data_IF_840581605990
#
_entry.id   IF_840581605990
#
_cell.length_a   1.000
_cell.length_b   1.000
_cell.length_c   1.000
_cell.angle_alpha   90.00
_cell.angle_beta   90.00
_cell.angle_gamma   90.00
#
_symmetry.space_group_name_H-M   'P 1'
#
loop_
_entity.id
_entity.type
_entity.pdbx_description
1 polymer ?
#
# COMPACT_ATOMS: atom_id res chain seq x y z
N UNK A 1 -137.11 -179.72 -41.17
CA UNK A 1 -136.89 -179.17 -39.85
C UNK A 1 -137.41 -177.44 -40.19
N UNK A 2 -138.19 -176.75 -39.82
CA UNK A 2 -138.63 -176.49 -38.25
C UNK A 2 -137.69 -174.71 -38.42
N UNK A 3 -138.17 -174.13 -37.66
CA UNK A 3 -139.08 -173.08 -36.84
C UNK A 3 -138.93 -171.65 -36.96
N UNK A 4 -139.99 -171.19 -36.42
CA UNK A 4 -140.21 -169.72 -35.63
C UNK A 4 -139.29 -168.69 -35.96
N UNK A 5 -139.95 -167.40 -35.57
CA UNK A 5 -141.11 -166.67 -34.94
C UNK A 5 -141.59 -165.53 -35.43
N UNK A 6 -142.78 -164.67 -35.46
CA UNK A 6 -143.31 -163.72 -34.45
C UNK A 6 -142.36 -162.39 -33.53
N UNK A 7 -142.35 -161.40 -33.36
CA UNK A 7 -142.76 -160.73 -32.16
C UNK A 7 -142.77 -159.16 -32.62
N UNK A 8 -143.34 -158.00 -32.17
CA UNK A 8 -143.53 -157.06 -32.39
C UNK A 8 -143.28 -155.52 -31.64
N UNK A 9 -143.05 -154.49 -31.49
CA UNK A 9 -143.21 -153.12 -30.96
C UNK A 9 -141.56 -152.72 -30.77
N UNK A 10 -141.13 -151.39 -30.61
CA UNK A 10 -141.84 -150.25 -29.88
C UNK A 10 -142.04 -149.35 -30.59
N UNK A 11 -143.13 -148.36 -29.86
CA UNK A 11 -143.39 -146.78 -30.87
C UNK A 11 -142.74 -145.90 -29.80
N UNK A 12 -141.91 -145.19 -30.49
CA UNK A 12 -140.88 -144.11 -30.11
C UNK A 12 -141.19 -142.43 -30.57
N UNK A 13 -142.77 -142.67 -30.55
CA UNK A 13 -143.09 -141.22 -30.79
C UNK A 13 -143.17 -140.81 -29.06
N UNK A 14 -143.39 -140.98 -28.58
CA UNK A 14 -143.43 -140.17 -27.02
C UNK A 14 -142.46 -139.55 -26.47
N UNK A 15 -140.98 -140.62 -26.92
CA UNK A 15 -140.00 -139.88 -26.33
C UNK A 15 -139.32 -138.60 -26.95
N UNK A 16 -139.79 -138.62 -28.53
CA UNK A 16 -139.07 -137.68 -29.10
C UNK A 16 -139.92 -136.36 -29.23
N UNK A 17 -141.55 -136.84 -28.66
CA UNK A 17 -142.56 -135.30 -28.17
C UNK A 17 -141.43 -134.41 -26.79
N UNK A 18 -141.30 -135.46 -26.05
CA UNK A 18 -140.87 -135.43 -24.54
C UNK A 18 -139.42 -134.55 -24.77
N UNK A 19 -138.35 -134.64 -25.75
CA UNK A 19 -136.97 -134.55 -26.31
C UNK A 19 -137.49 -133.18 -26.57
N UNK A 20 -138.54 -132.81 -27.38
CA UNK A 20 -139.26 -131.34 -28.33
C UNK A 20 -139.28 -129.93 -27.01
N UNK A 21 -139.89 -131.32 -26.23
CA UNK A 21 -140.75 -129.94 -24.71
C UNK A 21 -139.24 -129.61 -23.91
N UNK A 22 -138.63 -130.12 -23.83
CA UNK A 22 -137.11 -129.66 -23.13
C UNK A 22 -136.60 -129.05 -23.76
N UNK A 23 -136.18 -129.51 -25.52
CA UNK A 23 -135.73 -128.32 -25.95
C UNK A 23 -136.50 -126.82 -26.67
N UNK A 24 -137.18 -126.99 -26.37
CA UNK A 24 -138.29 -125.67 -26.37
C UNK A 24 -138.03 -124.75 -24.96
N UNK A 25 -138.11 -125.58 -23.87
CA UNK A 25 -138.21 -124.84 -22.61
C UNK A 25 -136.47 -124.40 -22.53
N UNK A 26 -135.22 -125.15 -22.55
CA UNK A 26 -134.11 -124.68 -22.55
C UNK A 26 -133.97 -123.17 -23.96
N UNK A 27 -134.69 -123.47 -24.93
CA UNK A 27 -134.58 -122.45 -25.73
C UNK A 27 -135.26 -120.99 -25.13
N UNK A 28 -136.44 -120.94 -24.08
CA UNK A 28 -136.69 -119.88 -23.82
C UNK A 28 -135.72 -119.92 -22.93
N UNK A 29 -135.32 -120.52 -21.83
CA UNK A 29 -134.87 -120.04 -20.50
C UNK A 29 -133.33 -119.08 -21.53
N UNK A 30 -132.50 -119.85 -22.15
CA UNK A 30 -131.26 -119.28 -23.18
C UNK A 30 -132.09 -117.78 -23.46
N UNK A 31 -133.32 -118.15 -24.46
CA UNK A 31 -133.63 -116.59 -24.84
C UNK A 31 -133.63 -115.25 -23.72
N UNK A 32 -134.61 -115.78 -22.58
CA UNK A 32 -134.79 -114.79 -21.14
C UNK A 32 -133.49 -113.93 -20.48
N UNK A 33 -132.78 -115.35 -20.57
CA UNK A 33 -131.13 -115.07 -19.77
C UNK A 33 -130.81 -114.09 -20.89
N UNK A 34 -130.56 -114.19 -22.17
CA UNK A 34 -130.16 -113.31 -23.42
C UNK A 34 -130.56 -111.77 -22.79
N UNK A 35 -132.10 -111.82 -23.17
CA UNK A 35 -133.02 -110.66 -22.74
C UNK A 35 -132.60 -109.97 -21.39
N UNK A 36 -132.36 -110.28 -20.43
CA UNK A 36 -132.19 -109.55 -19.00
C UNK A 36 -130.55 -109.15 -19.29
N UNK A 37 -129.19 -110.10 -19.85
CA UNK A 37 -127.99 -109.37 -19.77
C UNK A 37 -127.73 -108.65 -20.81
N UNK A 38 -128.70 -108.97 -22.01
CA UNK A 38 -128.83 -107.18 -22.85
C UNK A 38 -129.65 -105.88 -22.03
N UNK A 39 -130.23 -105.86 -21.38
CA UNK A 39 -131.26 -104.96 -20.44
C UNK A 39 -130.19 -104.72 -19.52
N UNK A 40 -129.18 -105.32 -19.19
CA UNK A 40 -128.32 -104.99 -17.96
C UNK A 40 -126.95 -104.51 -18.62
N UNK A 41 -126.45 -104.84 -19.97
CA UNK A 41 -125.34 -104.08 -20.97
C UNK A 41 -126.19 -102.76 -21.16
N UNK A 42 -127.46 -102.65 -21.60
CA UNK A 42 -128.48 -101.29 -22.04
C UNK A 42 -127.92 -100.58 -20.36
N UNK A 43 -128.33 -100.89 -19.66
CA UNK A 43 -128.42 -100.02 -18.07
C UNK A 43 -127.26 -99.35 -18.15
N UNK A 44 -125.78 -100.29 -18.19
CA UNK A 44 -124.82 -99.91 -17.83
C UNK A 44 -123.98 -98.79 -19.08
N UNK A 45 -124.49 -99.85 -19.93
CA UNK A 45 -123.92 -98.67 -21.39
C UNK A 45 -124.87 -97.27 -21.48
N UNK A 46 -126.09 -97.18 -20.72
CA UNK A 46 -126.64 -95.58 -20.76
C UNK A 46 -126.19 -95.05 -19.31
N UNK A 47 -125.76 -95.74 -18.16
CA UNK A 47 -125.40 -94.97 -17.44
C UNK A 47 -123.91 -94.89 -17.44
N UNK A 48 -123.18 -95.19 -18.29
CA UNK A 48 -121.68 -94.77 -18.38
C UNK A 48 -121.70 -93.48 -19.47
N UNK A 49 -122.96 -93.42 -20.49
CA UNK A 49 -123.40 -92.77 -21.04
C UNK A 49 -123.62 -90.84 -20.42
N UNK A 50 -124.68 -91.74 -19.05
CA UNK A 50 -124.85 -90.61 -18.69
C UNK A 50 -123.81 -89.86 -17.95
N UNK A 51 -123.12 -90.51 -17.72
CA UNK A 51 -121.74 -90.41 -16.35
C UNK A 51 -121.03 -89.42 -17.53
N UNK A 52 -120.51 -90.02 -18.45
CA UNK A 52 -119.55 -89.52 -19.60
C UNK A 52 -120.08 -87.75 -19.92
N UNK A 53 -121.77 -87.36 -20.11
CA UNK A 53 -122.22 -86.57 -20.50
C UNK A 53 -122.32 -85.52 -18.98
N UNK A 54 -122.58 -86.00 -17.97
CA UNK A 54 -122.52 -85.33 -16.77
C UNK A 54 -120.79 -84.95 -16.63
N UNK A 55 -119.63 -85.78 -16.34
CA UNK A 55 -118.41 -85.24 -16.66
C UNK A 55 -118.03 -83.70 -17.70
N UNK A 56 -118.48 -84.37 -19.08
CA UNK A 56 -118.53 -83.15 -20.06
C UNK A 56 -119.35 -81.90 -19.50
N UNK A 57 -120.35 -81.70 -19.16
CA UNK A 57 -121.36 -80.88 -18.85
C UNK A 57 -120.77 -80.08 -17.72
N UNK A 58 -120.02 -80.80 -16.92
CA UNK A 58 -119.22 -80.23 -15.66
C UNK A 58 -117.62 -79.61 -16.26
N UNK A 59 -117.10 -80.38 -17.38
CA UNK A 59 -115.74 -79.51 -18.07
C UNK A 59 -116.13 -78.38 -18.74
N UNK A 60 -117.15 -78.70 -19.49
CA UNK A 60 -117.66 -77.45 -19.69
C UNK A 60 -117.76 -75.87 -19.65
N UNK A 61 -118.47 -76.52 -17.91
CA UNK A 61 -119.16 -75.45 -17.39
C UNK A 61 -117.42 -74.86 -16.54
N UNK A 62 -116.66 -75.27 -15.95
CA UNK A 62 -115.49 -74.86 -15.50
C UNK A 62 -114.98 -74.11 -16.41
N UNK A 63 -114.59 -74.63 -17.70
CA UNK A 63 -113.54 -74.36 -18.59
C UNK A 63 -114.42 -72.87 -19.35
N UNK A 64 -115.90 -72.74 -19.35
CA UNK A 64 -116.21 -71.45 -19.31
C UNK A 64 -116.05 -70.35 -18.47
N UNK A 65 -116.43 -70.61 -17.34
CA UNK A 65 -116.03 -70.10 -16.16
C UNK A 65 -114.02 -69.49 -16.05
N UNK A 66 -113.29 -70.32 -16.21
CA UNK A 66 -112.00 -70.39 -16.49
C UNK A 66 -111.57 -69.27 -18.24
N UNK A 67 -112.60 -69.54 -18.64
CA UNK A 67 -112.41 -68.23 -19.90
C UNK A 67 -112.83 -66.92 -19.46
N UNK A 68 -113.99 -67.26 -18.78
CA UNK A 68 -114.09 -65.47 -18.41
C UNK A 68 -113.45 -65.02 -17.48
N UNK A 69 -112.79 -65.58 -16.47
CA UNK A 69 -112.06 -64.93 -15.60
C UNK A 69 -111.17 -64.42 -16.39
N UNK A 70 -110.07 -65.15 -17.30
CA UNK A 70 -108.62 -64.82 -17.95
C UNK A 70 -109.34 -63.77 -19.28
N UNK A 71 -110.46 -63.81 -19.79
CA UNK A 71 -110.97 -62.09 -20.44
C UNK A 71 -110.87 -61.56 -19.61
N UNK A 72 -111.65 -61.21 -18.48
CA UNK A 72 -111.56 -60.04 -17.49
C UNK A 72 -110.33 -60.20 -17.26
N UNK A 73 -109.16 -61.01 -16.61
CA UNK A 73 -108.22 -60.78 -16.13
C UNK A 73 -107.12 -60.12 -17.39
N UNK A 74 -107.05 -60.13 -18.59
CA UNK A 74 -107.19 -59.97 -20.00
C UNK A 74 -107.16 -57.96 -19.79
N UNK A 75 -108.48 -57.94 -20.17
CA UNK A 75 -109.20 -56.88 -20.03
C UNK A 75 -108.76 -55.80 -19.02
N UNK A 76 -108.45 -56.26 -17.84
CA UNK A 76 -107.97 -55.34 -16.73
C UNK A 76 -106.18 -55.42 -16.68
N UNK A 77 -105.67 -55.92 -17.33
CA UNK A 77 -104.40 -55.77 -17.86
C UNK A 77 -104.05 -55.03 -19.12
N UNK A 78 -105.02 -54.92 -20.04
CA UNK A 78 -104.81 -54.14 -21.16
C UNK A 78 -105.58 -52.70 -20.73
N UNK A 79 -106.33 -52.44 -19.60
CA UNK A 79 -106.32 -51.01 -19.34
C UNK A 79 -105.19 -50.36 -18.19
N UNK A 80 -104.86 -51.28 -17.76
CA UNK A 80 -103.59 -50.71 -16.95
C UNK A 80 -102.27 -50.42 -17.87
N UNK A 81 -102.24 -51.12 -18.94
CA UNK A 81 -100.99 -51.34 -19.77
C UNK A 81 -101.21 -50.23 -20.50
N UNK A 82 -102.40 -49.95 -20.84
CA UNK A 82 -102.84 -48.41 -21.62
C UNK A 82 -102.52 -47.26 -20.65
N UNK A 83 -102.85 -47.26 -19.64
CA UNK A 83 -102.64 -46.14 -18.51
C UNK A 83 -100.86 -45.73 -18.13
N UNK A 84 -100.26 -47.13 -18.17
CA UNK A 84 -99.15 -46.97 -18.13
C UNK A 84 -98.28 -46.53 -19.83
N UNK A 85 -98.71 -47.04 -20.37
CA UNK A 85 -98.03 -46.46 -21.67
C UNK A 85 -98.15 -44.87 -21.76
N UNK A 86 -99.34 -44.41 -21.68
CA UNK A 86 -100.13 -43.07 -21.65
C UNK A 86 -98.99 -41.96 -20.44
N UNK A 87 -99.44 -42.67 -19.54
CA UNK A 87 -97.64 -42.20 -18.05
C UNK A 87 -96.71 -41.69 -18.73
N UNK A 88 -96.34 -43.12 -19.22
CA UNK A 88 -94.78 -43.33 -19.59
C UNK A 88 -94.15 -42.18 -20.95
N UNK A 89 -95.85 -41.63 -21.60
CA UNK A 89 -95.47 -40.98 -22.86
C UNK A 89 -95.37 -39.56 -22.26
N UNK A 90 -95.90 -39.76 -21.46
CA UNK A 90 -96.15 -37.89 -20.85
C UNK A 90 -94.93 -37.93 -20.01
N UNK A 91 -94.18 -38.54 -19.02
CA UNK A 91 -93.18 -38.32 -18.58
C UNK A 91 -91.87 -38.28 -19.96
N UNK A 92 -91.98 -39.33 -21.13
CA UNK A 92 -91.11 -38.78 -22.00
C UNK A 92 -91.18 -37.71 -22.84
N UNK A 93 -92.54 -36.73 -22.92
CA UNK A 93 -92.40 -35.67 -23.61
C UNK A 93 -91.38 -34.46 -22.32
N UNK A 94 -92.04 -34.56 -20.60
CA UNK A 94 -91.58 -33.52 -19.71
C UNK A 94 -89.85 -34.33 -20.09
N UNK A 95 -88.90 -34.94 -19.94
CA UNK A 95 -87.81 -35.52 -20.15
C UNK A 95 -87.24 -34.63 -21.18
N UNK A 96 -88.27 -34.74 -22.38
CA UNK A 96 -87.59 -34.32 -23.69
C UNK A 96 -87.31 -32.70 -23.37
N UNK A 97 -88.22 -32.40 -23.15
CA UNK A 97 -88.55 -30.78 -22.83
C UNK A 97 -87.54 -30.36 -21.89
N UNK A 98 -86.99 -30.99 -20.70
CA UNK A 98 -86.16 -30.75 -19.42
C UNK A 98 -84.31 -30.92 -20.46
N UNK A 99 -84.56 -31.58 -21.43
CA UNK A 99 -83.03 -31.85 -21.47
C UNK A 99 -82.81 -31.04 -23.33
N UNK A 100 -84.04 -30.80 -23.65
CA UNK A 100 -83.64 -29.42 -24.82
C UNK A 100 -83.74 -27.99 -24.34
N UNK A 101 -84.27 -27.66 -22.70
CA UNK A 101 -83.94 -26.64 -21.90
C UNK A 101 -82.30 -26.69 -21.26
N UNK A 102 -81.99 -27.62 -20.91
CA UNK A 102 -80.71 -27.69 -20.43
C UNK A 102 -79.24 -27.75 -21.44
N UNK A 103 -79.69 -28.10 -22.53
CA UNK A 103 -79.02 -28.27 -23.65
C UNK A 103 -78.37 -26.89 -24.60
N UNK A 104 -80.33 -26.14 -24.79
CA UNK A 104 -79.74 -24.55 -25.14
C UNK A 104 -79.13 -23.68 -23.84
N UNK A 105 -79.65 -23.77 -22.61
CA UNK A 105 -78.64 -23.27 -21.48
C UNK A 105 -77.20 -23.50 -21.62
N UNK A 106 -76.62 -24.43 -21.97
CA UNK A 106 -75.34 -25.23 -22.06
C UNK A 106 -74.81 -24.84 -22.91
N UNK A 107 -75.22 -24.48 -24.32
CA UNK A 107 -74.78 -24.13 -25.34
C UNK A 107 -74.59 -22.74 -25.43
N UNK A 108 -75.27 -21.62 -24.72
CA UNK A 108 -75.64 -20.43 -24.22
C UNK A 108 -74.38 -20.16 -23.10
N UNK A 109 -73.92 -21.12 -22.39
CA UNK A 109 -72.67 -20.83 -21.52
C UNK A 109 -71.74 -21.17 -22.21
N UNK A 110 -71.49 -22.09 -22.79
CA UNK A 110 -70.37 -22.58 -23.18
C UNK A 110 -70.04 -21.57 -24.87
N UNK A 111 -70.55 -20.88 -25.73
CA UNK A 111 -70.47 -19.75 -26.10
C UNK A 111 -70.01 -18.03 -25.65
N UNK A 112 -70.58 -17.92 -24.28
CA UNK A 112 -70.40 -16.88 -23.19
C UNK A 112 -68.83 -17.03 -23.17
N UNK A 113 -68.32 -17.93 -22.65
CA UNK A 113 -66.81 -18.69 -22.02
C UNK A 113 -66.40 -18.59 -23.11
N UNK A 114 -66.50 -19.18 -24.50
CA UNK A 114 -65.65 -19.59 -25.53
C UNK A 114 -64.97 -17.60 -26.18
N UNK A 115 -66.27 -16.96 -25.89
CA UNK A 115 -66.22 -15.48 -25.94
C UNK A 115 -65.51 -14.55 -24.85
N UNK A 116 -65.61 -14.82 -23.86
CA UNK A 116 -64.67 -14.43 -22.94
C UNK A 116 -62.89 -15.10 -22.86
N UNK A 117 -63.36 -16.23 -23.15
CA UNK A 117 -61.61 -16.53 -23.11
C UNK A 117 -60.87 -15.86 -24.98
N UNK A 118 -61.51 -15.88 -25.89
CA UNK A 118 -61.22 -15.14 -26.73
C UNK A 118 -60.59 -14.00 -26.41
N UNK A 119 -61.75 -12.90 -25.84
CA UNK A 119 -60.93 -11.37 -25.35
C UNK A 119 -59.88 -11.72 -23.70
N UNK A 120 -59.78 -12.24 -23.45
CA UNK A 120 -58.99 -12.82 -22.57
C UNK A 120 -57.49 -13.08 -23.41
N UNK A 121 -57.37 -13.67 -24.28
CA UNK A 121 -56.05 -13.84 -25.15
C UNK A 121 -56.08 -12.83 -25.27
N UNK A 122 -56.87 -11.84 -26.20
CA UNK A 122 -56.77 -10.91 -27.45
C UNK A 122 -55.94 -9.60 -26.18
N UNK A 123 -56.79 -9.49 -24.84
CA UNK A 123 -55.85 -8.47 -23.94
C UNK A 123 -54.61 -8.83 -23.65
N UNK A 124 -54.47 -10.01 -23.36
CA UNK A 124 -52.83 -10.78 -22.88
C UNK A 124 -52.20 -10.24 -24.38
N UNK A 125 -52.28 -10.65 -25.38
CA UNK A 125 -51.87 -10.65 -26.50
C UNK A 125 -50.85 -9.30 -26.76
N UNK A 126 -52.03 -8.27 -26.72
CA UNK A 126 -51.63 -6.88 -26.39
C UNK A 126 -51.41 -6.22 -25.17
N UNK A 127 -51.08 -6.75 -23.65
CA UNK A 127 -50.55 -5.96 -22.87
C UNK A 127 -48.97 -6.79 -23.05
N UNK A 128 -48.56 -7.69 -23.65
CA UNK A 128 -47.28 -8.50 -23.78
C UNK A 128 -46.78 -7.51 -25.27
N UNK A 129 -47.43 -7.14 -25.97
CA UNK A 129 -47.21 -6.22 -26.81
C UNK A 129 -46.40 -4.98 -26.62
N UNK A 130 -47.66 -4.10 -25.70
CA UNK A 130 -47.34 -2.84 -25.25
C UNK A 130 -46.19 -3.50 -23.60
N UNK A 131 -45.95 -4.11 -22.99
CA UNK A 131 -44.84 -4.06 -22.21
C UNK A 131 -43.29 -4.18 -23.32
N UNK A 132 -43.85 -5.26 -24.10
CA UNK A 132 -42.17 -4.75 -25.39
C UNK A 132 -41.73 -3.35 -25.85
N UNK A 133 -43.32 -2.81 -26.45
CA UNK A 133 -42.59 -1.33 -26.82
C UNK A 133 -42.36 -0.79 -25.74
N UNK A 134 -42.85 -0.77 -24.33
CA UNK A 134 -41.99 0.18 -22.85
C UNK A 134 -40.90 -0.30 -23.00
N UNK A 135 -40.44 -1.65 -22.92
CA UNK A 135 -38.70 -1.69 -22.93
C UNK A 135 -38.03 -1.13 -23.75
N UNK A 136 -38.64 -1.32 -24.87
CA UNK A 136 -37.65 -0.77 -26.00
C UNK A 136 -37.73 0.64 -26.23
N UNK A 137 -38.61 1.47 -25.50
CA UNK A 137 -38.52 2.74 -25.57
C UNK A 137 -37.56 3.07 -24.44
N UNK A 138 -38.40 2.95 -23.42
CA UNK A 138 -37.06 2.90 -22.19
C UNK A 138 -35.47 2.41 -22.12
N UNK A 139 -35.21 1.48 -22.72
CA UNK A 139 -33.85 1.07 -23.48
C UNK A 139 -33.47 2.39 -24.62
N UNK A 140 -34.23 2.71 -25.10
CA UNK A 140 -33.68 4.16 -26.31
C UNK A 140 -33.31 5.65 -25.27
N UNK A 141 -34.45 6.22 -24.57
CA UNK A 141 -34.59 6.79 -23.88
C UNK A 141 -32.61 6.66 -22.66
N UNK A 142 -32.96 5.67 -21.89
CA UNK A 142 -31.19 5.59 -21.42
C UNK A 142 -30.21 5.76 -21.84
N UNK A 143 -30.19 5.09 -22.87
CA UNK A 143 -29.18 5.37 -23.93
C UNK A 143 -28.93 6.47 -24.17
N UNK A 144 -29.76 6.98 -24.55
CA UNK A 144 -29.72 8.73 -25.08
C UNK A 144 -29.26 9.50 -23.65
N UNK A 145 -29.79 9.15 -22.55
CA UNK A 145 -29.26 10.21 -21.12
C UNK A 145 -27.94 9.60 -21.11
N UNK A 146 -27.49 8.71 -20.97
CA UNK A 146 -26.51 8.17 -20.86
C UNK A 146 -25.24 9.06 -22.07
N UNK A 147 -25.34 9.08 -23.30
CA UNK A 147 -24.80 9.92 -24.20
C UNK A 147 -25.01 11.34 -24.41
N UNK A 148 -25.98 11.91 -23.44
CA UNK A 148 -26.05 13.17 -23.07
C UNK A 148 -25.23 13.71 -21.88
N UNK A 149 -24.90 13.00 -20.92
CA UNK A 149 -24.56 12.79 -19.78
C UNK A 149 -22.85 12.81 -20.14
N UNK A 150 -22.37 11.96 -21.31
CA UNK A 150 -21.31 11.63 -21.55
C UNK A 150 -20.94 13.00 -21.89
N UNK A 151 -21.84 13.84 -23.06
CA UNK A 151 -21.26 14.75 -24.16
C UNK A 151 -21.21 15.94 -23.06
N UNK A 152 -21.85 16.31 -21.65
CA UNK A 152 -21.89 17.07 -21.17
C UNK A 152 -20.64 16.88 -20.51
N UNK A 153 -20.15 16.07 -19.69
CA UNK A 153 -18.64 16.16 -19.33
C UNK A 153 -17.67 16.52 -19.85
N UNK A 154 -17.80 16.01 -21.34
CA UNK A 154 -16.98 16.51 -22.12
C UNK A 154 -16.97 17.97 -22.69
N UNK A 155 -18.07 18.29 -22.63
CA UNK A 155 -18.09 19.84 -23.21
C UNK A 155 -17.63 20.92 -21.51
N UNK A 156 -17.75 19.94 -20.05
CA UNK A 156 -17.35 20.95 -19.17
C UNK A 156 -16.43 20.86 -19.01
N UNK A 157 -15.09 19.63 -19.44
CA UNK A 157 -14.14 19.06 -19.47
C UNK A 157 -13.21 20.14 -20.38
N UNK A 158 -13.72 20.28 -21.39
CA UNK A 158 -13.13 21.26 -22.29
C UNK A 158 -13.15 22.78 -22.06
N UNK A 159 -14.29 23.32 -21.37
CA UNK A 159 -14.40 24.36 -20.76
C UNK A 159 -13.52 25.15 -19.61
N UNK A 160 -13.44 23.75 -18.65
CA UNK A 160 -12.35 24.01 -17.53
C UNK A 160 -10.68 24.02 -18.30
N UNK A 161 -10.52 23.34 -19.04
CA UNK A 161 -9.49 23.25 -19.71
C UNK A 161 -8.99 24.69 -20.48
N UNK A 162 -9.84 25.30 -21.21
CA UNK A 162 -9.99 27.12 -21.75
C UNK A 162 -9.15 27.69 -20.84
N UNK A 163 -9.95 27.49 -19.33
CA UNK A 163 -9.84 28.43 -18.45
C UNK A 163 -8.39 28.56 -18.00
N UNK A 164 -8.02 26.58 -17.45
CA UNK A 164 -6.76 26.77 -16.66
C UNK A 164 -5.49 26.74 -17.84
N UNK A 165 -5.75 26.77 -18.86
CA UNK A 165 -4.65 26.54 -19.82
C UNK A 165 -4.59 27.76 -20.36
N UNK A 166 -5.37 28.48 -20.77
CA UNK A 166 -5.50 30.55 -21.37
C UNK A 166 -5.83 30.91 -20.95
N UNK A 167 -6.72 30.85 -19.96
CA UNK A 167 -7.38 32.27 -19.05
C UNK A 167 -8.24 32.50 -19.15
N UNK A 168 -9.20 31.93 -20.83
CA UNK A 168 -10.23 32.62 -21.15
C UNK A 168 -10.91 31.75 -21.19
N UNK A 169 -12.00 32.95 -21.04
CA UNK A 169 -13.78 31.89 -20.68
C UNK A 169 -14.15 31.49 -22.87
N UNK A 170 -14.90 30.17 -22.56
CA UNK A 170 -15.04 29.41 -23.96
C UNK A 170 -15.75 30.66 -24.91
N UNK A 171 -17.12 30.94 -25.07
CA UNK A 171 -17.62 31.99 -25.64
C UNK A 171 -16.21 33.31 -25.91
N UNK A 172 -15.57 33.47 -25.04
CA UNK A 172 -14.20 34.50 -25.82
C UNK A 172 -13.50 33.93 -26.70
N UNK A 173 -13.48 32.74 -26.37
CA UNK A 173 -12.17 31.71 -27.21
C UNK A 173 -12.96 31.21 -28.24
N UNK A 174 -14.35 30.74 -28.65
CA UNK A 174 -14.80 31.30 -30.17
C UNK A 174 -14.92 32.32 -30.75
N UNK A 175 -15.29 33.16 -30.03
CA UNK A 175 -15.40 34.72 -30.61
C UNK A 175 -14.57 35.41 -31.35
N UNK A 176 -13.03 35.11 -30.56
CA UNK A 176 -11.83 35.65 -31.25
C UNK A 176 -10.82 34.71 -31.69
N UNK A 177 -10.94 33.20 -31.12
CA UNK A 177 -10.02 32.15 -32.22
C UNK A 177 -10.75 31.47 -32.17
N UNK A 178 -11.64 31.26 -32.88
CA UNK A 178 -12.38 30.40 -33.60
C UNK A 178 -11.84 30.41 -34.91
N UNK A 179 -12.22 29.18 -35.47
CA UNK A 179 -11.75 28.43 -36.53
C UNK A 179 -12.11 30.08 -37.98
N UNK A 180 -12.90 30.23 -37.64
CA UNK A 180 -13.63 31.03 -38.28
C UNK A 180 -12.78 32.98 -38.98
N UNK A 181 -11.76 33.22 -37.99
CA UNK A 181 -11.04 34.12 -37.74
C UNK A 181 -9.69 33.77 -38.39
N UNK A 182 -8.99 34.50 -38.69
CA UNK A 182 -7.68 34.98 -39.36
C UNK A 182 -6.81 35.03 -38.46
N UNK A 183 -5.45 34.37 -38.33
CA UNK A 183 -5.08 34.09 -37.48
C UNK A 183 -3.38 35.00 -38.03
N UNK A 184 -2.60 35.18 -36.95
CA UNK A 184 -1.33 36.53 -37.04
C UNK A 184 -0.22 35.46 -37.47
N UNK A 185 0.39 35.81 -38.65
CA UNK A 185 2.15 34.95 -38.68
C UNK A 185 2.99 36.05 -37.89
N UNK A 186 3.97 35.19 -37.81
CA UNK A 186 5.07 36.02 -36.77
C UNK A 186 6.33 35.50 -37.19
N UNK A 187 6.91 36.59 -37.51
CA UNK A 187 8.34 36.27 -37.87
C UNK A 187 9.47 36.82 -36.92
N UNK A 188 10.40 35.90 -36.93
CA UNK A 188 11.57 36.60 -35.82
C UNK A 188 12.45 37.66 -36.68
N UNK A 189 12.89 39.07 -35.98
CA UNK A 189 14.00 39.93 -36.62
C UNK A 189 15.43 39.53 -36.45
N UNK A 190 16.13 40.10 -37.05
CA UNK A 190 17.55 39.71 -37.27
C UNK A 190 17.76 40.14 -35.73
N UNK A 191 17.46 40.72 -34.19
CA UNK A 191 17.43 41.33 -33.36
C UNK A 191 16.77 40.07 -32.60
N UNK A 192 16.29 38.97 -32.84
CA UNK A 192 15.52 38.29 -32.29
C UNK A 192 14.14 38.69 -31.83
N UNK A 193 13.51 39.47 -32.19
CA UNK A 193 12.02 39.83 -31.72
C UNK A 193 11.11 39.20 -32.46
N UNK A 194 10.22 38.62 -31.96
CA UNK A 194 9.28 38.14 -32.43
C UNK A 194 7.77 39.39 -32.76
N UNK A 195 7.52 39.95 -34.27
CA UNK A 195 6.62 40.46 -34.28
C UNK A 195 5.57 39.88 -35.54
N UNK A 196 4.15 40.25 -35.19
CA UNK A 196 3.13 39.47 -35.51
C UNK A 196 3.24 40.31 -37.15
N UNK A 197 2.39 40.05 -37.93
CA UNK A 197 2.36 40.51 -39.44
C UNK A 197 1.21 40.04 -39.85
N UNK A 198 1.22 39.69 -41.31
CA UNK A 198 -0.52 39.50 -41.84
C UNK A 198 -1.02 38.42 -41.10
N UNK A 199 -2.37 38.51 -41.24
CA UNK A 199 -3.52 37.99 -40.95
C UNK A 199 -3.89 36.76 -41.99
N UNK A 200 -3.39 35.76 -41.75
CA UNK A 200 -3.68 34.76 -42.81
C UNK A 200 -5.04 33.57 -42.48
N UNK A 201 -6.43 33.27 -43.21
CA UNK A 201 -7.37 32.24 -43.22
C UNK A 201 -6.22 30.88 -41.77
N UNK A 202 -7.45 30.18 -41.08
CA UNK A 202 -7.17 29.18 -40.10
C UNK A 202 -6.91 28.10 -41.18
N UNK A 203 -6.10 27.74 -41.00
CA UNK A 203 -5.44 25.89 -41.29
C UNK A 203 -5.23 25.15 -40.58
N UNK A 204 -5.58 24.39 -39.95
CA UNK A 204 -5.55 23.43 -38.62
C UNK A 204 -4.10 22.93 -38.83
N UNK A 205 -3.87 22.23 -40.01
CA UNK A 205 -2.95 21.28 -40.01
C UNK A 205 -1.65 22.34 -40.01
N UNK A 206 -1.76 24.10 -40.30
CA UNK A 206 -0.17 24.26 -40.03
C UNK A 206 -0.37 25.08 -38.77
N UNK A 207 -1.32 25.25 -37.93
CA UNK A 207 -1.61 25.62 -36.76
C UNK A 207 -1.17 24.42 -35.80
N UNK A 208 -1.52 23.31 -36.08
CA UNK A 208 -0.99 21.84 -34.90
C UNK A 208 0.66 22.19 -35.06
N UNK A 209 1.03 21.94 -36.49
CA UNK A 209 2.38 21.78 -36.28
C UNK A 209 3.29 23.09 -35.84
N UNK A 210 2.84 24.05 -35.81
CA UNK A 210 3.33 25.43 -35.13
C UNK A 210 3.02 25.24 -33.82
N UNK A 211 1.96 25.03 -33.26
CA UNK A 211 1.63 24.61 -31.75
C UNK A 211 2.54 23.81 -30.81
N UNK A 212 2.95 22.32 -31.97
CA UNK A 212 3.87 21.67 -31.90
C UNK A 212 5.51 22.08 -31.76
N UNK A 213 5.69 22.73 -32.51
CA UNK A 213 7.11 23.69 -32.55
C UNK A 213 7.29 24.95 -31.46
N UNK A 214 6.41 25.54 -31.07
CA UNK A 214 6.12 26.13 -29.95
C UNK A 214 6.27 25.55 -28.51
N UNK A 215 5.41 24.22 -28.29
CA UNK A 215 5.81 23.55 -27.01
C UNK A 215 7.11 22.96 -26.94
N UNK A 216 7.74 22.69 -28.16
CA UNK A 216 8.97 22.27 -27.99
C UNK A 216 9.67 23.44 -28.06
N UNK A 217 10.10 24.38 -27.96
CA UNK A 217 10.45 25.51 -27.65
C UNK A 217 10.26 26.13 -26.14
N UNK A 218 8.86 26.50 -25.92
CA UNK A 218 8.57 26.84 -24.45
C UNK A 218 9.66 25.27 -23.56
N UNK A 219 9.56 24.13 -23.91
CA UNK A 219 10.01 22.45 -23.15
C UNK A 219 11.73 22.83 -22.62
N UNK A 220 12.15 23.66 -23.70
CA UNK A 220 13.25 23.83 -24.24
C UNK A 220 13.91 24.87 -22.78
N UNK A 221 12.63 25.74 -22.80
CA UNK A 221 13.12 26.73 -21.52
C UNK A 221 13.29 26.27 -20.52
N UNK A 222 12.77 24.98 -20.03
CA UNK A 222 12.76 24.75 -18.77
C UNK A 222 11.81 25.65 -17.38
N UNK A 223 12.16 25.08 -16.69
CA UNK A 223 10.74 25.84 -15.64
C UNK A 223 11.93 27.13 -14.85
N UNK A 224 10.54 28.31 -15.24
CA UNK A 224 11.29 29.31 -15.02
C UNK A 224 11.39 29.53 -13.64
N UNK A 225 12.74 29.58 -13.39
CA UNK A 225 12.92 29.45 -11.35
C UNK A 225 12.06 31.02 -11.39
N UNK A 226 11.50 31.50 -10.43
CA UNK A 226 10.57 32.41 -9.43
C UNK A 226 11.87 33.40 -8.38
N UNK A 227 12.54 32.59 -7.89
CA UNK A 227 13.17 32.95 -6.69
C UNK A 227 14.58 33.51 -7.27
N UNK A 228 14.80 33.05 -9.00
CA UNK A 228 16.25 33.33 -9.40
C UNK A 228 15.98 35.11 -9.09
N UNK A 229 15.72 35.93 -8.80
CA UNK A 229 16.30 37.57 -8.89
C UNK A 229 16.44 37.80 -7.31
N UNK A 230 15.85 36.60 -7.00
CA UNK A 230 15.79 36.78 -4.83
C UNK A 230 17.70 36.34 -4.80
N UNK A 231 18.00 35.57 -5.56
CA UNK A 231 18.71 34.02 -5.27
C UNK A 231 20.16 35.05 -6.11
N UNK A 232 19.83 35.87 -7.17
CA UNK A 232 20.87 36.60 -7.62
C UNK A 232 21.47 37.93 -6.90
N UNK A 233 20.74 38.78 -6.32
CA UNK A 233 20.50 39.60 -5.06
C UNK A 233 21.45 38.71 -3.87
N UNK A 234 20.98 37.99 -3.14
CA UNK A 234 21.75 37.43 -2.53
C UNK A 234 23.33 36.86 -2.39
N UNK A 235 23.39 36.23 -3.93
CA UNK A 235 24.84 35.75 -4.48
C UNK A 235 25.56 37.23 -4.71
N UNK A 236 24.61 38.14 -4.87
CA UNK A 236 25.64 39.50 -5.15
C UNK A 236 26.30 40.34 -3.88
N UNK A 237 25.13 40.66 -3.06
CA UNK A 237 25.44 40.70 -1.70
C UNK A 237 26.63 39.65 -0.80
N UNK A 238 26.30 38.63 -1.26
CA UNK A 238 27.68 37.83 -0.40
C UNK A 238 29.16 38.04 -1.08
N UNK A 239 29.39 38.18 -2.60
CA UNK A 239 30.36 38.43 -3.18
C UNK A 239 30.86 39.67 -2.85
N UNK A 240 30.16 40.51 -2.50
CA UNK A 240 30.36 41.96 -2.22
C UNK A 240 30.92 41.44 -0.62
N UNK A 241 30.60 41.16 0.18
CA UNK A 241 30.86 41.30 1.82
C UNK A 241 32.40 40.08 1.29
N UNK A 242 32.31 38.99 0.54
CA UNK A 242 33.36 38.33 0.14
C UNK A 242 34.99 39.10 -0.37
N UNK A 243 34.75 39.78 -1.16
CA UNK A 243 35.91 40.84 -2.08
C UNK A 243 36.28 41.81 -0.86
N UNK A 244 35.53 42.35 0.32
CA UNK A 244 35.85 43.09 1.09
C UNK A 244 37.05 42.39 1.94
N UNK A 245 36.12 41.38 2.91
CA UNK A 245 36.75 40.78 3.47
C UNK A 245 38.28 40.20 2.86
N UNK A 246 38.34 39.70 1.46
CA UNK A 246 39.55 39.47 1.11
C UNK A 246 40.56 40.78 1.32
N UNK A 247 40.36 42.22 0.66
CA UNK A 247 40.77 42.88 1.00
C UNK A 247 41.69 43.68 2.35
N UNK A 248 40.80 43.71 3.71
CA UNK A 248 40.85 43.57 4.76
C UNK A 248 42.06 42.58 5.24
N UNK A 249 42.03 41.58 4.76
CA UNK A 249 43.07 40.14 5.22
C UNK A 249 44.48 40.54 4.34
N UNK A 250 43.87 40.78 3.23
CA UNK A 250 45.23 41.68 2.46
C UNK A 250 45.81 42.59 2.88
N UNK A 251 45.45 43.72 3.28
CA UNK A 251 45.96 44.49 4.26
C UNK A 251 46.78 44.35 5.93
N UNK A 252 46.08 43.39 6.33
CA UNK A 252 46.31 42.92 7.42
C UNK A 252 47.61 42.03 7.27
N UNK A 253 47.78 41.06 6.23
CA UNK A 253 49.43 40.60 6.50
C UNK A 253 50.26 41.49 5.91
N UNK A 254 49.63 42.56 5.23
CA UNK A 254 50.89 43.35 4.89
C UNK A 254 51.52 44.45 6.07
N UNK A 255 50.57 44.55 6.82
CA UNK A 255 51.21 45.20 7.98
C UNK A 255 51.77 44.08 8.78
N UNK A 256 51.23 43.18 9.37
CA UNK A 256 51.92 42.31 9.98
C UNK A 256 53.66 42.05 9.60
N UNK A 257 53.76 42.08 8.43
CA UNK A 257 55.13 41.95 7.48
C UNK A 257 55.86 42.78 7.50
N UNK A 258 55.01 44.11 7.30
CA UNK A 258 55.38 45.58 8.34
C UNK A 258 56.46 45.84 9.23
N UNK A 259 55.78 45.09 10.62
CA UNK A 259 55.90 45.04 11.50
C UNK A 259 56.85 44.20 12.10
N UNK A 260 57.29 42.64 11.28
CA UNK A 260 57.96 42.01 11.69
C UNK A 260 59.69 42.58 10.92
N UNK A 261 58.99 43.15 10.47
CA UNK A 261 60.34 43.94 9.89
C UNK A 261 61.03 45.26 10.84
N UNK A 262 60.33 45.74 10.70
CA UNK A 262 60.40 46.81 12.24
C UNK A 262 60.74 46.58 13.50
N UNK A 263 60.52 45.30 14.01
CA UNK A 263 60.74 44.18 14.85
C UNK A 263 62.82 43.97 14.95
N UNK A 264 62.46 43.34 13.85
CA UNK A 264 63.90 42.74 13.05
C UNK A 264 65.10 44.07 12.97
N UNK A 265 64.45 44.94 12.20
CA UNK A 265 65.48 46.14 12.46
C UNK A 265 65.82 46.60 13.28
N UNK A 266 64.69 46.73 15.03
CA UNK A 266 65.58 47.02 15.94
C UNK A 266 66.22 46.01 16.60
N UNK A 267 66.26 44.97 16.94
CA UNK A 267 66.62 43.53 17.37
C UNK A 267 67.84 43.97 16.83
N UNK A 268 68.29 43.88 15.59
CA UNK A 268 69.88 43.72 14.47
C UNK A 268 70.58 45.07 15.31
N UNK A 269 69.71 46.20 15.88
CA UNK A 269 70.89 47.50 16.25
C UNK A 269 70.27 47.63 17.90
N UNK A 270 69.86 46.85 18.16
CA UNK A 270 69.86 46.22 19.93
C UNK A 270 71.26 45.60 19.66
N UNK A 271 71.35 44.27 19.37
CA UNK A 271 72.21 43.08 19.22
C UNK A 271 73.43 44.41 18.55
N UNK A 272 74.00 44.64 17.90
CA UNK A 272 75.12 45.41 17.37
C UNK A 272 75.61 46.26 18.47
N UNK A 273 74.69 47.00 19.01
CA UNK A 273 75.13 48.44 20.12
C UNK A 273 76.06 47.56 21.80
N UNK A 274 74.98 46.16 22.00
CA UNK A 274 75.17 45.19 22.86
C UNK A 274 76.70 44.60 22.43
N UNK A 275 76.75 44.17 20.77
CA UNK A 275 78.08 43.45 20.76
C UNK A 275 79.35 44.58 20.48
N UNK A 276 79.05 45.57 20.02
CA UNK A 276 80.21 46.34 20.04
C UNK A 276 80.69 46.91 21.53
N UNK A 277 79.77 47.20 22.47
CA UNK A 277 80.02 47.65 24.07
C UNK A 277 80.74 46.37 24.93
N UNK A 278 80.14 45.11 24.46
CA UNK A 278 80.90 43.83 25.03
C UNK A 278 82.61 43.48 24.38
N UNK A 279 82.60 43.57 23.65
CA UNK A 279 83.75 43.53 22.66
C UNK A 279 84.79 44.90 22.98
N UNK A 280 83.96 46.01 23.28
CA UNK A 280 85.28 46.82 24.22
C UNK A 280 85.82 46.73 25.56
N UNK A 281 84.76 46.32 26.31
CA UNK A 281 85.04 45.62 27.92
C UNK A 281 85.39 44.52 27.49
N UNK A 282 85.62 43.66 26.79
CA UNK A 282 86.85 42.43 26.83
C UNK A 282 87.65 42.49 26.32
N UNK A 283 88.18 43.66 25.36
CA UNK A 283 89.78 43.76 25.11
C UNK A 283 90.16 44.00 26.47
N UNK A 284 89.86 45.71 26.90
CA UNK A 284 90.22 45.53 28.44
C UNK A 284 90.37 44.83 29.28
N UNK A 285 89.72 44.32 29.65
CA UNK A 285 89.70 43.06 31.02
C UNK A 285 90.77 42.34 30.16
N UNK A 286 90.89 41.81 29.33
CA UNK A 286 91.55 40.88 28.75
C UNK A 286 92.48 40.95 28.58
N UNK A 287 93.28 42.95 28.27
CA UNK A 287 94.67 42.91 28.40
C UNK A 287 94.99 43.39 30.28
N UNK A 288 94.48 43.21 31.08
CA UNK A 288 94.44 43.47 32.50
C UNK A 288 94.89 42.40 32.68
N UNK A 289 93.64 41.27 32.80
CA UNK A 289 94.24 39.73 32.86
C UNK A 289 95.19 39.31 32.47
N UNK A 290 96.32 39.58 31.17
CA UNK A 290 97.14 38.98 30.52
C UNK A 290 97.74 40.40 30.04
N UNK A 291 98.64 40.79 31.04
CA UNK A 291 99.73 41.77 30.33
C UNK A 291 100.53 41.51 29.17
N UNK A 292 100.48 42.06 28.27
CA UNK A 292 101.00 41.49 26.85
C UNK A 292 100.30 40.54 26.04
N UNK A 293 99.02 40.52 26.40
CA UNK A 293 98.26 39.87 25.76
C UNK A 293 96.95 40.78 25.01
N UNK A 294 96.37 39.91 23.79
CA UNK A 294 95.35 40.84 23.12
C UNK A 294 93.88 39.98 22.93
N UNK A 295 92.89 39.96 23.31
CA UNK A 295 91.25 39.35 23.16
C UNK A 295 90.71 40.42 22.32
N UNK A 296 89.75 39.58 21.21
CA UNK A 296 88.97 39.99 20.24
C UNK A 296 88.20 39.55 20.29
N UNK A 297 86.34 39.89 20.29
CA UNK A 297 85.28 39.08 19.60
C UNK A 297 84.87 39.17 18.26
N UNK A 298 84.75 38.17 17.46
CA UNK A 298 84.49 38.42 16.00
C UNK A 298 83.16 38.01 15.46
N UNK A 299 82.23 38.11 14.90
CA UNK A 299 80.80 37.75 14.74
C UNK A 299 81.00 36.30 13.63
N UNK A 300 80.61 35.49 13.81
CA UNK A 300 80.74 34.30 12.53
C UNK A 300 80.21 34.53 11.17
N UNK A 301 79.07 35.74 11.12
CA UNK A 301 78.82 35.76 9.80
C UNK A 301 78.19 37.80 10.00
N UNK A 302 79.02 38.37 9.84
CA UNK A 302 78.70 40.36 9.94
C UNK A 302 77.21 40.41 9.31
N UNK A 303 77.06 39.86 8.04
CA UNK A 303 75.74 40.14 7.02
C UNK A 303 74.63 39.55 7.99
N UNK A 304 74.50 38.66 8.40
CA UNK A 304 73.52 38.21 9.51
C UNK A 304 73.59 38.41 10.77
N UNK A 305 73.35 39.13 11.48
CA UNK A 305 73.25 39.62 12.63
C UNK A 305 72.05 39.21 13.73
N UNK A 306 70.85 38.16 13.14
CA UNK A 306 70.13 37.58 13.72
C UNK A 306 70.38 36.07 14.12
N UNK A 307 71.25 35.57 12.73
CA UNK A 307 71.37 34.25 13.22
C UNK A 307 72.82 34.30 13.17
N UNK A 308 73.92 34.94 13.51
CA UNK A 308 75.21 35.09 14.16
C UNK A 308 75.78 34.68 15.25
N UNK A 309 76.60 33.93 15.08
CA UNK A 309 77.16 33.22 16.47
C UNK A 309 78.79 34.26 17.13
N UNK A 310 79.09 34.29 18.10
CA UNK A 310 80.23 35.31 18.48
C UNK A 310 81.10 34.29 18.97
N UNK A 311 82.89 34.51 17.79
CA UNK A 311 83.50 33.79 18.66
C UNK A 311 84.67 34.36 19.44
N UNK A 312 85.53 33.79 20.44
CA UNK A 312 86.47 34.60 21.15
C UNK A 312 87.93 34.44 20.80
N UNK A 313 88.61 34.92 20.01
CA UNK A 313 89.84 35.03 19.93
C UNK A 313 90.72 35.41 21.02
N UNK A 314 91.62 34.96 21.51
CA UNK A 314 92.66 34.94 22.45
C UNK A 314 93.91 34.89 22.38
N UNK A 315 94.54 35.79 22.75
CA UNK A 315 96.46 35.67 22.35
C UNK A 315 97.01 35.86 23.80
N UNK A 316 97.56 35.23 24.59
CA UNK A 316 98.29 35.14 25.79
C UNK A 316 99.77 35.58 25.31
N UNK A 317 100.96 36.16 26.40
CA UNK A 317 101.68 36.80 25.99
C UNK A 317 102.42 35.42 25.08
N UNK A 318 103.40 35.99 23.86
CA UNK A 318 104.01 35.78 23.33
C UNK A 318 103.94 34.25 22.58
N UNK A 319 102.33 34.27 22.28
CA UNK A 319 101.99 32.90 22.02
C UNK A 319 101.00 34.01 20.79
N UNK A 320 100.99 32.74 19.31
CA UNK A 320 99.88 32.94 18.19
C UNK A 320 98.28 33.15 18.76
N UNK A 321 97.55 33.96 17.97
CA UNK A 321 96.49 34.20 18.52
C UNK A 321 95.44 32.25 18.05
N UNK A 322 94.92 32.25 19.08
CA UNK A 322 94.16 30.58 18.58
C UNK A 322 92.63 30.94 19.42
N UNK A 323 91.60 29.85 18.97
CA UNK A 323 90.53 30.35 19.25
C UNK A 323 90.25 29.74 20.93
N UNK A 324 88.83 30.12 21.60
CA UNK A 324 88.59 29.20 22.91
C UNK A 324 89.23 28.08 23.17
N UNK A 325 88.47 26.93 22.12
CA UNK A 325 89.03 25.66 22.26
C UNK A 325 90.21 24.87 21.89
N UNK A 326 91.07 25.77 21.44
CA UNK A 326 92.74 25.35 21.22
C UNK A 326 93.50 26.12 22.76
N UNK A 327 93.27 26.95 23.59
CA UNK A 327 94.01 26.98 24.91
C UNK A 327 94.03 26.22 26.02
N UNK A 328 95.18 26.91 26.91
CA UNK A 328 95.43 25.38 28.00
C UNK A 328 94.32 25.61 28.95
N UNK A 329 94.11 24.90 29.85
CA UNK A 329 93.19 24.52 30.71
C UNK A 329 92.86 25.85 31.75
N UNK A 330 94.24 26.38 32.00
CA UNK A 330 93.92 28.07 33.23
C UNK A 330 93.80 29.20 32.11
N UNK A 331 94.46 29.02 31.05
CA UNK A 331 94.13 30.33 29.91
C UNK A 331 92.83 30.35 29.16
N UNK A 332 92.11 29.07 29.44
CA UNK A 332 90.67 28.64 28.84
C UNK A 332 89.59 29.49 29.87
N UNK A 333 89.86 28.66 30.93
CA UNK A 333 89.16 29.51 32.41
C UNK A 333 89.14 30.98 32.32
N UNK A 334 90.31 31.54 32.60
CA UNK A 334 90.42 32.78 32.42
C UNK A 334 89.93 33.84 31.62
N UNK A 335 90.37 33.35 29.87
CA UNK A 335 89.60 33.83 28.85
C UNK A 335 87.73 34.17 29.22
N UNK A 336 87.52 32.68 29.71
CA UNK A 336 85.88 32.57 29.79
C UNK A 336 85.37 33.69 31.20
N UNK A 337 86.27 34.10 31.61
CA UNK A 337 86.05 34.94 32.97
C UNK A 337 86.18 36.28 32.64
N UNK A 338 87.29 36.24 31.76
CA UNK A 338 86.85 37.35 31.27
C UNK A 338 85.47 38.36 30.04
N UNK A 339 85.66 37.47 29.70
CA UNK A 339 84.07 37.79 28.62
C UNK A 339 82.91 37.34 29.54
N UNK A 340 82.93 36.75 30.48
CA UNK A 340 81.55 37.00 31.34
C UNK A 340 81.89 38.43 32.49
N UNK A 341 82.93 38.63 33.04
CA UNK A 341 83.00 40.28 33.26
C UNK A 341 82.91 40.95 32.38
N UNK A 342 83.13 41.35 31.36
CA UNK A 342 82.91 41.86 30.24
C UNK A 342 81.12 42.51 29.63
N UNK A 343 80.81 40.77 29.42
CA UNK A 343 79.42 41.10 29.61
C UNK A 343 78.62 42.12 31.06
N UNK A 344 79.12 42.22 32.12
CA UNK A 344 78.51 42.16 33.72
C UNK A 344 78.97 43.51 33.47
N UNK A 345 80.04 43.93 32.88
CA UNK A 345 80.71 45.19 33.08
C UNK A 345 79.56 46.45 32.14
N UNK A 346 79.37 45.62 30.84
CA UNK A 346 78.44 46.18 29.56
C UNK A 346 76.51 45.99 30.37
N UNK A 347 76.78 45.56 30.74
CA UNK A 347 75.15 44.86 31.16
C UNK A 347 75.34 44.68 32.63
N UNK A 348 75.19 45.75 33.69
CA UNK A 348 75.24 45.25 34.95
C UNK A 348 73.50 44.86 35.24
N UNK A 349 74.03 43.63 36.19
CA UNK A 349 72.77 42.83 37.04
C UNK A 349 72.81 43.54 38.37
N UNK A 350 71.69 43.70 39.43
CA UNK A 350 71.43 44.11 40.72
C UNK A 350 72.66 43.28 41.62
N UNK A 351 72.32 41.78 41.47
CA UNK A 351 73.93 40.37 41.26
C UNK A 351 74.26 40.25 40.90
N UNK A 352 75.62 39.06 41.34
CA UNK A 352 75.74 37.59 40.53
C UNK A 352 76.46 37.02 41.55
N UNK A 353 76.50 35.59 41.76
CA UNK A 353 76.72 34.33 41.92
C UNK A 353 77.70 34.19 41.50
N UNK A 354 79.03 33.81 41.62
CA UNK A 354 80.04 32.84 41.68
C UNK A 354 80.06 31.71 41.99
N UNK A 355 80.64 30.83 41.62
CA UNK A 355 80.99 29.06 42.40
C UNK A 355 82.65 28.66 42.15
N UNK A 356 83.49 28.41 42.78
CA UNK A 356 84.62 27.90 42.41
C UNK A 356 85.33 28.60 41.19
N UNK A 357 85.20 29.57 40.66
CA UNK A 357 85.30 30.37 39.65
C UNK A 357 87.13 30.19 39.32
N UNK A 358 87.62 30.53 40.29
CA UNK A 358 88.97 30.53 40.67
C UNK A 358 89.84 29.54 40.63
N UNK A 359 88.71 27.77 40.58
CA UNK A 359 89.72 27.06 41.49
C UNK A 359 90.82 26.57 40.32
N UNK A 360 91.53 26.95 39.35
CA UNK A 360 92.13 26.62 37.76
C UNK A 360 92.92 27.69 37.48
N UNK A 361 93.12 28.67 38.54
CA UNK A 361 93.96 29.65 38.66
C UNK A 361 95.10 29.66 39.33
N UNK A 362 96.23 30.43 38.88
CA UNK A 362 97.27 30.29 39.66
C UNK A 362 97.44 31.31 40.44
N UNK A 363 98.63 31.77 41.67
CA UNK A 363 98.69 32.85 42.73
C UNK A 363 98.73 34.18 42.31
N UNK A 364 98.93 34.81 40.84
CA UNK A 364 99.30 35.87 40.01
C UNK A 364 97.71 35.67 39.31
N UNK A 365 97.58 35.29 38.17
CA UNK A 365 96.38 35.74 37.67
C UNK A 365 94.94 35.58 38.95
N UNK A 366 95.01 34.87 39.89
CA UNK A 366 93.96 34.83 41.27
C UNK A 366 94.06 36.54 41.62
N UNK A 367 95.27 37.06 41.84
CA UNK A 367 95.26 38.19 41.77
C UNK A 367 94.96 39.29 41.09
N UNK A 368 95.31 38.86 39.76
CA UNK A 368 94.15 39.96 38.87
C UNK A 368 92.65 40.16 38.67
N UNK A 369 92.41 38.89 38.64
CA UNK A 369 90.77 38.51 38.75
C UNK A 369 90.24 39.23 40.47
N UNK A 370 90.93 39.25 41.42
CA UNK A 370 90.45 39.67 42.52
C UNK A 370 90.06 41.20 42.50
N UNK A 371 91.22 42.13 41.78
CA UNK A 371 91.43 43.34 41.67
C UNK A 371 90.05 43.74 40.27
N UNK A 372 89.69 43.06 39.83
CA UNK A 372 88.46 43.41 38.62
C UNK A 372 87.36 43.03 39.47
N UNK A 373 86.98 41.97 40.27
CA UNK A 373 85.80 41.78 41.47
C UNK A 373 85.58 42.85 42.26
N UNK A 374 86.62 43.64 42.89
CA UNK A 374 86.37 44.86 43.63
C UNK A 374 86.41 45.70 42.95
N UNK A 375 86.32 46.39 41.63
CA UNK A 375 85.91 46.88 41.14
C UNK A 375 84.52 46.59 40.52
N UNK A 376 83.99 45.92 40.14
CA UNK A 376 82.35 44.98 40.26
C UNK A 376 81.68 45.16 41.15
N UNK A 377 82.20 44.96 42.55
CA UNK A 377 81.29 45.06 43.42
C UNK A 377 81.09 46.81 43.77
N UNK A 378 81.59 47.56 43.33
CA UNK A 378 81.61 49.08 43.22
C UNK A 378 80.37 49.22 42.74
N UNK A 379 79.54 48.40 41.89
CA UNK A 379 78.16 48.93 40.87
C UNK A 379 77.57 47.57 41.39
N UNK A 380 77.62 46.42 41.64
CA UNK A 380 77.02 45.65 41.52
C UNK A 380 77.41 44.40 43.21
N UNK A 381 75.89 43.70 43.62
CA UNK A 381 76.20 42.80 44.83
C UNK A 381 77.07 41.42 44.24
N UNK A 382 78.20 41.27 44.57
CA UNK A 382 78.90 39.78 44.50
C UNK A 382 78.74 38.59 45.77
N UNK A 383 78.13 37.73 45.93
CA UNK A 383 78.17 36.48 46.26
C UNK A 383 79.25 35.32 45.33
N UNK A 384 79.86 35.26 46.28
CA UNK A 384 81.16 34.26 45.57
C UNK A 384 81.33 33.16 46.70
N UNK A 385 80.94 31.80 45.99
CA UNK A 385 81.72 30.43 46.79
C UNK A 385 82.93 29.91 46.77
N UNK A 386 83.83 29.92 47.29
CA UNK A 386 85.29 29.68 46.96
C UNK A 386 85.70 28.97 48.80
N UNK A 387 86.82 28.31 48.13
CA UNK A 387 87.94 27.58 49.50
C UNK A 387 89.16 28.54 49.18
N UNK A 388 88.85 29.44 48.13
CA UNK A 388 90.48 30.26 48.28
C UNK A 388 90.77 31.81 48.92
N UNK A 389 91.72 31.21 50.10
CA UNK A 389 91.95 32.01 51.08
C UNK A 389 91.90 33.60 50.52
N UNK A 390 92.92 33.71 49.49
CA UNK A 390 92.93 35.57 49.01
C UNK A 390 91.62 36.38 48.35
N UNK A 391 90.56 35.05 48.41
CA UNK A 391 89.30 35.42 47.93
C UNK A 391 88.55 36.21 48.95
N UNK A 392 88.65 34.79 50.14
CA UNK A 392 87.76 35.46 51.33
C UNK A 392 88.54 36.69 51.73
N UNK A 393 89.70 36.94 51.55
CA UNK A 393 90.45 38.15 52.21
C UNK A 393 89.50 39.58 51.77
N UNK A 394 89.14 39.62 50.40
CA UNK A 394 88.75 40.71 49.43
C UNK A 394 86.57 40.94 50.11
N UNK A 395 86.28 39.71 50.78
CA UNK A 395 85.45 39.94 50.72
C UNK A 395 84.55 41.01 52.16
N UNK A 396 83.31 41.52 52.21
CA UNK A 396 82.77 41.96 53.04
C UNK A 396 82.46 41.95 54.33
N UNK A 397 81.57 40.61 54.07
CA UNK A 397 81.41 39.62 54.93
C UNK A 397 81.67 38.62 53.77
N UNK A 398 81.96 37.48 55.39
CA UNK A 398 82.02 35.79 54.75
C UNK A 398 80.80 34.79 55.86
N UNK A 399 80.95 34.23 55.08
CA UNK A 399 79.30 32.99 55.29
C UNK A 399 79.98 31.77 55.54
N UNK A 400 80.02 30.95 56.49
CA UNK A 400 81.30 29.86 56.88
C UNK A 400 79.58 28.87 56.82
N UNK A 401 79.59 27.66 56.25
CA UNK A 401 78.91 26.46 55.92
C UNK A 401 79.49 25.38 57.12
N UNK A 402 79.00 25.07 58.12
CA UNK A 402 79.34 24.40 59.32
C UNK A 402 78.41 22.62 59.10
N UNK A 403 78.94 21.69 59.39
CA UNK A 403 77.91 20.67 59.77
C UNK A 403 78.16 20.14 61.43
N UNK A 404 76.55 20.13 61.84
CA UNK A 404 77.28 19.81 63.09
C UNK A 404 76.96 17.94 62.98
N UNK A 405 77.26 17.08 63.85
CA UNK A 405 77.38 15.87 64.02
C UNK A 405 76.01 15.08 63.46
N UNK A 406 74.97 16.18 63.23
CA UNK A 406 73.60 15.35 62.82
C UNK A 406 73.26 15.49 61.82
N UNK A 407 73.98 15.86 60.78
CA UNK A 407 74.00 15.90 59.13
C UNK A 407 72.78 17.15 58.58
N UNK A 408 73.18 18.07 59.90
CA UNK A 408 72.04 19.22 59.64
C UNK A 408 73.21 20.68 59.51
N UNK A 409 73.32 20.93 58.22
CA UNK A 409 74.52 22.73 57.73
C UNK A 409 73.78 23.66 58.73
N UNK A 410 74.57 24.25 59.26
CA UNK A 410 74.58 25.40 59.80
C UNK A 410 75.20 26.47 58.98
N UNK A 411 75.02 27.73 58.38
CA UNK A 411 75.53 29.40 58.37
C UNK A 411 75.82 29.64 59.64
N UNK A 412 77.13 30.07 59.97
CA UNK A 412 78.18 30.97 60.74
C UNK A 412 78.19 32.16 60.10
N UNK A 413 78.16 33.47 59.95
CA UNK A 413 78.92 34.48 59.60
C UNK A 413 79.66 35.50 60.07
N UNK A 414 80.41 35.94 59.25
CA UNK A 414 81.20 36.95 60.32
C UNK A 414 81.70 38.06 59.59
N UNK A 415 81.50 39.33 59.85
CA UNK A 415 81.72 40.57 58.83
C UNK A 415 83.36 41.34 59.00
N UNK A 416 83.86 41.07 57.74
CA UNK A 416 85.43 41.13 58.14
C UNK A 416 85.94 42.56 57.99
N UNK A 417 84.97 43.50 57.14
CA UNK A 417 84.87 44.99 57.06
C UNK A 417 84.27 45.81 58.11
N UNK A 418 84.57 46.51 58.69
CA UNK A 418 83.88 46.98 59.48
C UNK A 418 83.35 48.35 58.83
N UNK A 419 81.89 48.94 58.73
CA UNK A 419 81.72 49.94 57.88
C UNK A 419 81.85 51.17 58.60
N UNK A 420 82.76 51.90 57.85
CA UNK A 420 82.93 53.15 57.95
C UNK A 420 81.48 53.78 58.14
N UNK A 421 81.00 54.59 58.56
CA UNK A 421 79.81 55.42 58.80
C UNK A 421 79.63 56.37 57.76
N UNK A 422 78.82 56.54 56.95
CA UNK A 422 78.64 57.27 55.80
C UNK A 422 77.19 57.94 56.27
#
# INVERSE_FOLDING_TARGET
MQNHCEIAEPDHARVEAFRNEVSNARTAEVEARLAVRTSEERVTSIAARAQALEESAHAEREASERAVSRRGARARGAVISQAIAEAAYEALIHIERSIAKAQSERSRLENNRAEREGETLTVRARNRQLTLELDQLTSSVHRDEIARAEQRMRVEALESKAVEELGIDVPTLISEYGPDKDVPTFIETESGEIIATELIPYRRDQQEKRLAATERSLTLLGKINPLALEEYNALEERLKFLAEQLEDLKRTKKDLLDIIKEVDDRVQQIFMEAYEDVAEHFKDIFARLFPGGDGRLILTNPDDLLNTGVDVEARPPGKRIKRLSLLSGGEKSLTAVAMLVAIFKSRPSPFYVLDEVEAALDDVNLGRLLTILEELRESSQLIIITHQKRTMEIADALYGVTMRGDGVTEVISQRLRESETA
#
